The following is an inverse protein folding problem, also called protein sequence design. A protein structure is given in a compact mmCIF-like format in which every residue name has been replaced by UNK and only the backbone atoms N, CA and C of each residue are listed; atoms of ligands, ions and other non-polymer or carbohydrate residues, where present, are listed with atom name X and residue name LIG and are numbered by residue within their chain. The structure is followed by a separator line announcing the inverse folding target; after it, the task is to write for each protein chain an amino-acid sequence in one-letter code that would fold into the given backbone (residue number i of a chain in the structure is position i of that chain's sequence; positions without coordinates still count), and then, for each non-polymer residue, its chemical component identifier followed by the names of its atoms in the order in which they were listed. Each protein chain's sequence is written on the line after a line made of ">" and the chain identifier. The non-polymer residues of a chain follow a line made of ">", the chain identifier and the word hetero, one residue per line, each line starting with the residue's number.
data_IF_562025734596
#
_entry.id   IF_562025734596
#
_cell.length_a   1.000
_cell.length_b   1.000
_cell.length_c   1.000
_cell.angle_alpha   90.00
_cell.angle_beta   90.00
_cell.angle_gamma   90.00
#
_symmetry.space_group_name_H-M   'P 1'
#
loop_
_entity.id
_entity.type
_entity.pdbx_description
1 polymer ?
#
# COMPACT_ATOMS: atom_id res chain seq x y z
N UNK A 1 -9.18 -4.57 -24.56
CA UNK A 1 -9.41 -3.47 -24.92
C UNK A 1 -7.72 -2.90 -25.07
N UNK A 2 -7.27 -1.93 -25.40
CA UNK A 2 -5.86 -1.26 -25.30
C UNK A 2 -5.96 -0.95 -23.53
N UNK A 3 -5.51 -0.89 -23.05
CA UNK A 3 -5.31 -0.12 -21.67
C UNK A 3 -5.37 1.05 -22.30
N UNK A 4 -6.27 2.44 -21.81
CA UNK A 4 -5.92 3.62 -21.36
C UNK A 4 -5.33 3.58 -20.59
N UNK A 5 -3.93 4.47 -20.33
CA UNK A 5 -2.74 4.77 -19.52
C UNK A 5 -3.23 5.44 -18.52
N UNK A 6 -4.51 5.56 -17.54
CA UNK A 6 -5.29 6.75 -16.95
C UNK A 6 -4.33 6.98 -15.38
N UNK A 7 -4.12 8.55 -14.71
CA UNK A 7 -2.94 9.21 -14.47
C UNK A 7 -3.89 9.57 -13.12
N UNK A 8 -3.02 9.14 -12.14
CA UNK A 8 -3.30 9.49 -10.84
C UNK A 8 -3.97 11.06 -10.89
N UNK A 9 -5.21 11.73 -10.27
CA UNK A 9 -5.29 13.48 -10.48
C UNK A 9 -4.39 14.02 -9.76
N UNK A 10 -3.77 15.09 -10.05
CA UNK A 10 -2.59 15.96 -9.24
C UNK A 10 -2.97 16.50 -7.97
N UNK A 11 -3.26 15.39 -6.88
CA UNK A 11 -3.22 15.45 -5.63
C UNK A 11 -2.28 16.21 -4.52
N UNK A 12 -1.14 16.35 -5.45
CA UNK A 12 -0.28 17.38 -5.11
C UNK A 12 0.97 16.48 -4.06
N UNK A 13 2.47 16.65 -3.58
CA UNK A 13 3.11 16.44 -3.02
C UNK A 13 2.98 16.31 -1.51
N UNK A 14 2.14 15.59 -1.06
CA UNK A 14 1.63 15.79 0.68
C UNK A 14 1.49 14.06 0.96
N UNK A 15 1.46 14.18 2.21
CA UNK A 15 0.85 13.16 2.86
C UNK A 15 -0.42 11.93 2.37
N UNK A 16 -0.29 11.32 1.19
CA UNK A 16 -1.60 11.23 0.59
C UNK A 16 -2.37 9.80 1.62
N UNK A 17 -1.50 9.07 2.00
CA UNK A 17 -2.03 8.22 2.98
C UNK A 17 -3.16 8.67 3.91
N UNK A 18 -2.24 9.25 4.81
CA UNK A 18 -3.17 10.61 5.88
C UNK A 18 -4.41 11.32 5.10
N UNK A 19 -4.42 11.87 4.11
CA UNK A 19 -5.05 12.51 3.58
C UNK A 19 -6.59 11.51 2.42
N UNK A 20 -6.24 10.36 2.49
CA UNK A 20 -6.99 9.39 2.43
C UNK A 20 -7.85 8.64 3.55
N UNK A 21 -7.08 8.46 4.98
CA UNK A 21 -7.62 8.55 6.08
C UNK A 21 -8.61 9.22 6.74
N UNK A 22 -8.30 10.48 6.50
CA UNK A 22 -8.96 11.66 7.07
C UNK A 22 -10.10 12.12 6.43
N UNK A 23 -10.03 11.89 4.96
CA UNK A 23 -11.04 12.26 4.12
C UNK A 23 -12.18 11.05 4.34
N UNK A 24 -12.06 9.76 4.59
CA UNK A 24 -12.68 8.75 5.46
C UNK A 24 -13.43 8.98 6.57
N UNK A 25 -12.66 9.27 7.46
CA UNK A 25 -12.85 9.81 8.93
C UNK A 25 -13.45 10.73 8.72
N UNK A 26 -13.74 12.04 8.16
CA UNK A 26 -14.90 13.17 7.61
C UNK A 26 -15.96 12.57 7.62
N UNK A 27 -16.44 12.37 6.47
CA UNK A 27 -17.85 11.57 5.42
C UNK A 27 -18.04 10.59 7.33
N UNK A 28 -17.90 9.82 7.24
CA UNK A 28 -17.83 8.62 8.61
C UNK A 28 -18.69 9.63 9.76
N UNK A 29 -18.17 10.47 10.41
CA UNK A 29 -18.19 11.37 11.48
C UNK A 29 -19.04 11.96 11.16
N UNK A 30 -18.77 13.18 10.40
CA UNK A 30 -20.28 14.15 9.99
C UNK A 30 -21.19 13.18 9.74
N UNK A 31 -21.60 12.51 8.80
CA UNK A 31 -22.76 11.99 8.30
C UNK A 31 -23.43 13.05 7.54
N UNK A 32 -24.11 12.79 6.51
CA UNK A 32 -24.97 13.81 5.32
C UNK A 32 -24.35 14.53 5.56
N UNK A 33 -23.54 14.83 5.18
CA UNK A 33 -22.43 15.83 4.48
C UNK A 33 -22.75 16.45 2.93
N UNK A 34 -23.28 17.37 2.39
CA UNK A 34 -23.10 18.03 1.17
C UNK A 34 -21.49 18.07 0.50
N UNK A 35 -21.65 17.90 -0.79
CA UNK A 35 -20.20 18.04 -1.38
C UNK A 35 -19.23 19.30 -0.97
N UNK A 36 -20.05 20.49 -0.93
CA UNK A 36 -19.77 21.81 -0.40
C UNK A 36 -19.33 21.81 0.84
N UNK A 37 -20.23 21.40 1.86
CA UNK A 37 -19.71 21.39 3.11
C UNK A 37 -18.58 20.15 3.59
N UNK A 38 -18.23 18.88 2.39
CA UNK A 38 -17.09 18.22 2.84
C UNK A 38 -15.95 19.14 2.38
N UNK A 39 -15.92 20.00 0.75
CA UNK A 39 -15.17 21.54 0.76
C UNK A 39 -14.46 21.87 1.86
N UNK A 40 -15.62 22.55 2.53
CA UNK A 40 -15.16 23.21 3.45
C UNK A 40 -14.50 22.81 4.85
N UNK A 41 -14.97 21.55 5.30
CA UNK A 41 -13.80 20.52 6.16
C UNK A 41 -12.73 20.21 5.10
N UNK A 42 -12.03 20.38 4.27
CA UNK A 42 -10.86 19.86 3.62
C UNK A 42 -10.17 20.99 4.11
N UNK A 43 -10.77 22.54 3.23
CA UNK A 43 -9.96 24.10 3.52
C UNK A 43 -9.76 24.13 5.36
N UNK A 44 -10.93 23.64 6.07
CA UNK A 44 -10.39 24.18 7.73
C UNK A 44 -9.31 23.43 7.55
N UNK A 45 -9.03 22.33 7.57
CA UNK A 45 -8.11 20.83 7.61
C UNK A 45 -7.04 22.04 7.32
N UNK A 46 -6.42 22.19 6.48
CA UNK A 46 -5.16 22.84 5.70
C UNK A 46 -5.11 24.25 6.24
N UNK A 47 -6.26 25.14 6.91
CA UNK A 47 -5.81 26.26 7.91
C UNK A 47 -4.89 25.93 8.96
N UNK A 48 -5.37 24.87 9.59
CA UNK A 48 -4.58 24.65 10.92
C UNK A 48 -2.99 24.17 10.69
N UNK A 49 -2.61 23.90 9.64
CA UNK A 49 -1.18 23.04 9.46
C UNK A 49 -0.46 23.70 8.43
N UNK A 50 0.87 23.91 8.84
CA UNK A 50 2.02 24.35 8.53
C UNK A 50 2.17 23.29 7.06
N UNK A 51 1.97 22.68 6.86
CA UNK A 51 1.78 21.60 5.47
C UNK A 51 0.09 21.02 5.28
N UNK A 52 0.21 21.68 3.97
CA UNK A 52 -1.51 21.50 3.40
C UNK A 52 -1.77 19.48 3.18
N UNK A 53 -2.62 18.95 3.74
CA UNK A 53 -2.85 17.87 3.45
C UNK A 53 -4.20 17.54 2.54
N UNK A 54 -4.79 18.98 1.63
CA UNK A 54 -5.75 19.07 0.93
C UNK A 54 -5.26 19.92 -0.05
N UNK A 55 -3.93 20.07 -0.83
CA UNK A 55 -3.74 21.15 -1.45
C UNK A 55 -4.00 21.18 -3.02
N UNK A 56 -5.41 20.45 -3.28
CA UNK A 56 -6.22 20.54 -5.04
C UNK A 56 -7.03 19.65 -4.93
N UNK A 57 -7.98 20.44 -3.76
CA UNK A 57 -9.09 19.35 -3.52
C UNK A 57 -10.17 19.28 -4.25
N UNK A 58 -10.57 19.67 -5.86
CA UNK A 58 -11.06 19.18 -6.87
C UNK A 58 -9.96 17.93 -7.11
N UNK A 59 -9.01 17.95 -7.49
CA UNK A 59 -8.30 16.98 -7.69
C UNK A 59 -8.80 15.52 -6.62
N UNK A 60 -8.83 15.91 -5.65
CA UNK A 60 -9.42 14.67 -4.40
C UNK A 60 -10.21 14.08 -5.03
N UNK A 61 -11.95 15.06 -5.10
CA UNK A 61 -12.69 14.68 -5.46
C UNK A 61 -12.65 13.86 -6.64
N UNK A 62 -11.71 14.35 -7.93
CA UNK A 62 -11.85 13.39 -8.63
C UNK A 62 -11.11 12.20 -8.30
N UNK A 63 -10.36 12.00 -7.18
CA UNK A 63 -9.26 10.99 -7.15
C UNK A 63 -9.95 9.88 -6.09
N UNK A 64 -11.04 10.43 -5.26
CA UNK A 64 -11.73 9.59 -4.37
C UNK A 64 -13.64 9.39 -4.80
N UNK A 65 -14.14 10.22 -5.56
CA UNK A 65 -15.28 9.94 -6.17
C UNK A 65 -15.71 8.76 -6.85
N UNK A 66 -16.96 7.81 -6.69
CA UNK A 66 -16.89 6.85 -7.33
C UNK A 66 -17.61 7.23 -8.83
N UNK A 67 -17.07 6.11 -10.02
CA UNK A 67 -17.56 6.31 -11.80
C UNK A 67 -16.58 7.79 -11.65
N UNK A 68 -15.57 7.98 -11.50
CA UNK A 68 -14.53 9.22 -11.71
C UNK A 68 -13.51 8.33 -12.36
N UNK A 69 -13.37 8.76 -13.46
CA UNK A 69 -11.84 8.18 -14.17
C UNK A 69 -10.29 8.23 -13.47
N UNK A 70 -9.64 7.55 -13.48
CA UNK A 70 -8.66 7.97 -12.46
C UNK A 70 -8.70 7.82 -10.29
N UNK A 71 -10.10 7.25 -9.55
CA UNK A 71 -10.42 6.78 -8.81
C UNK A 71 -10.01 5.76 -7.94
N UNK A 72 -9.75 5.91 -7.24
CA UNK A 72 -10.07 4.92 -5.82
C UNK A 72 -11.52 4.79 -5.01
N UNK A 73 -12.52 4.98 -5.49
CA UNK A 73 -13.91 5.48 -5.32
C UNK A 73 -14.30 4.97 -3.55
N UNK A 74 -13.78 5.75 -2.97
CA UNK A 74 -13.93 5.15 -1.48
C UNK A 74 -15.07 6.41 -0.49
N UNK A 75 -15.60 7.22 -1.76
CA UNK A 75 -16.72 8.23 -1.91
C UNK A 75 -17.54 8.09 -2.40
N UNK A 76 -18.39 8.57 -2.23
CA UNK A 76 -19.96 8.55 -3.59
C UNK A 76 -21.52 9.72 -2.95
N UNK A 77 -21.42 10.41 -3.62
CA UNK A 77 -23.21 11.23 -3.87
C UNK A 77 -24.18 10.28 -4.08
N UNK A 78 -24.97 10.48 -2.85
CA UNK A 78 -26.28 9.99 -2.75
C UNK A 78 -27.16 10.57 -1.95
N UNK A 79 -28.79 10.49 -2.64
CA UNK A 79 -29.49 11.65 -1.95
C UNK A 79 -28.62 13.05 -1.88
N UNK A 80 -28.40 13.70 -2.47
CA UNK A 80 -27.93 15.08 -2.18
C UNK A 80 -26.74 15.04 -1.11
N UNK A 81 -26.29 14.00 -0.32
CA UNK A 81 -24.83 13.74 -0.15
C UNK A 81 -24.56 13.16 -0.21
N UNK A 82 -22.67 13.46 0.74
CA UNK A 82 -21.92 12.46 0.16
C UNK A 82 -21.57 11.07 1.49
N UNK A 83 -21.21 10.29 1.17
CA UNK A 83 -21.08 8.22 2.25
C UNK A 83 -20.27 8.15 1.53
N UNK A 84 -19.45 7.15 2.26
CA UNK A 84 -18.56 6.13 2.30
C UNK A 84 -19.08 5.03 1.13
N UNK A 85 -18.50 4.49 0.14
CA UNK A 85 -19.00 3.14 -0.73
C UNK A 85 -18.39 2.32 0.30
N UNK A 86 -18.73 0.98 0.02
CA UNK A 86 -17.87 -0.26 0.90
C UNK A 86 -16.73 -0.13 0.89
N UNK A 87 -16.37 0.14 -0.49
CA UNK A 87 -14.41 0.32 -0.25
C UNK A 87 -14.04 1.49 0.89
N UNK A 88 -14.64 2.55 0.78
CA UNK A 88 -14.43 3.70 1.98
C UNK A 88 -14.63 3.14 3.21
N UNK A 89 -15.80 2.12 3.49
CA UNK A 89 -16.15 1.84 5.25
C UNK A 89 -14.82 0.56 5.83
N UNK A 90 -14.48 -0.47 4.66
CA UNK A 90 -13.72 -1.48 5.05
C UNK A 90 -12.42 -1.02 5.16
N UNK A 91 -11.81 0.14 4.66
CA UNK A 91 -10.52 1.00 5.19
C UNK A 91 -10.74 1.56 6.49
N UNK A 92 -11.47 1.55 7.23
CA UNK A 92 -11.77 2.63 8.26
C UNK A 92 -12.09 1.21 9.32
N UNK A 93 -12.69 0.25 9.09
CA UNK A 93 -12.83 -0.90 9.82
C UNK A 93 -11.88 -1.88 9.68
N UNK A 94 -10.97 -2.09 8.78
CA UNK A 94 -9.84 -3.10 8.73
C UNK A 94 -8.92 -2.17 10.49
N UNK A 95 -8.18 -4.13 10.48
CA UNK A 95 -7.50 -3.79 11.42
C UNK A 95 -5.45 -3.06 11.23
N UNK A 96 -5.56 -2.57 9.70
CA UNK A 96 -4.92 -2.32 9.64
C UNK A 96 -4.87 -1.20 8.15
N UNK A 97 -4.98 -0.08 8.80
CA UNK A 97 -5.41 0.81 7.62
C UNK A 97 -4.50 1.05 6.52
N UNK A 98 -3.01 0.86 6.62
CA UNK A 98 -2.15 0.90 5.35
C UNK A 98 -2.16 -0.13 4.58
N UNK A 99 -2.33 -1.68 5.21
CA UNK A 99 -2.64 -2.50 4.46
C UNK A 99 -3.65 -2.66 3.39
N UNK A 100 -5.09 -2.29 3.88
CA UNK A 100 -6.13 -1.82 3.76
C UNK A 100 -5.92 -0.55 2.19
N UNK A 101 -5.27 0.33 2.41
CA UNK A 101 -5.22 1.10 1.58
C UNK A 101 -4.23 0.97 0.31
N UNK A 102 -3.39 -0.12 0.67
CA UNK A 102 -2.50 -0.31 -0.48
C UNK A 102 -3.13 -1.09 -1.55
N UNK A 103 -3.61 -2.41 -0.75
CA UNK A 103 -4.81 -3.02 -1.29
C UNK A 103 -5.41 -2.93 -2.22
N UNK A 104 -6.20 -1.84 -1.59
CA UNK A 104 -7.32 -1.17 -2.70
C UNK A 104 -6.24 0.00 -3.71
N UNK A 105 -5.57 0.46 -3.53
CA UNK A 105 -4.95 1.02 -4.89
C UNK A 105 -4.57 0.35 -5.54
N UNK A 106 -3.79 -0.60 -4.90
CA UNK A 106 -3.37 -1.94 -6.17
C UNK A 106 -4.85 -2.47 -7.13
N UNK A 107 -5.65 -2.84 -5.89
CA UNK A 107 -6.80 -3.31 -7.02
C UNK A 107 -7.65 -2.15 -8.17
N UNK A 108 -7.79 -1.00 -7.61
CA UNK A 108 -8.17 0.22 -8.29
C UNK A 108 -7.50 0.38 -9.20
N UNK A 109 -6.07 0.42 -9.31
CA UNK A 109 -5.28 0.87 -10.30
C UNK A 109 -5.09 -0.27 -11.87
N UNK A 110 -5.69 -1.53 -11.60
CA UNK A 110 -5.38 -2.36 -12.27
C UNK A 110 -6.68 -1.48 -13.62
N UNK A 111 -7.72 -0.95 -13.11
CA UNK A 111 -8.89 -0.57 -14.09
C UNK A 111 -9.22 1.02 -14.11
N UNK A 112 -8.65 1.88 -13.22
CA UNK A 112 -8.84 2.98 -13.17
C UNK A 112 -7.80 3.84 -13.12
N UNK A 113 -6.62 3.64 -12.58
CA UNK A 113 -5.40 4.66 -12.60
C UNK A 113 -4.47 4.14 -13.21
N UNK A 114 -4.04 2.96 -13.80
CA UNK A 114 -3.37 1.80 -14.70
C UNK A 114 -1.60 2.35 -14.06
N UNK A 115 -1.21 3.34 -14.42
CA UNK A 115 0.35 4.04 -13.79
C UNK A 115 0.67 3.44 -12.23
N UNK A 116 -0.33 3.39 -11.46
CA UNK A 116 0.21 3.20 -10.13
C UNK A 116 0.69 1.55 -10.04
N UNK A 117 -0.10 0.58 -11.51
CA UNK A 117 0.13 -1.18 -11.36
C UNK A 117 1.01 -0.96 -12.04
N UNK A 118 1.45 -0.30 -13.21
CA UNK A 118 2.65 -0.76 -14.13
C UNK A 118 3.66 -0.10 -12.81
N UNK A 119 3.88 0.78 -12.13
CA UNK A 119 4.94 1.34 -10.99
C UNK A 119 4.89 -0.06 -10.16
N UNK A 120 4.60 -0.58 -9.70
CA UNK A 120 4.31 -1.68 -8.90
C UNK A 120 4.73 -2.86 -9.49
N UNK A 121 4.71 -2.89 -10.72
CA UNK A 121 5.22 -4.73 -11.38
C UNK A 121 6.89 -3.92 -11.67
N UNK A 122 6.93 -2.98 -11.74
CA UNK A 122 8.47 -2.60 -11.97
C UNK A 122 8.64 -2.82 -10.85
N UNK A 123 8.49 -2.97 -9.45
CA UNK A 123 9.32 -2.99 -8.10
C UNK A 123 9.31 -3.96 -7.92
N UNK A 124 8.26 -4.69 -8.30
CA UNK A 124 8.41 -6.23 -8.13
C UNK A 124 9.29 -6.83 -8.79
N UNK A 125 9.27 -6.45 -10.17
CA UNK A 125 10.75 -7.19 -10.73
C UNK A 125 11.85 -7.02 -10.13
N UNK A 126 11.91 -5.55 -9.53
CA UNK A 126 13.36 -4.88 -8.95
C UNK A 126 13.59 -6.19 -7.54
N UNK A 127 12.87 -6.06 -6.79
CA UNK A 127 12.68 -7.67 -5.61
C UNK A 127 13.08 -8.66 -6.11
N UNK A 128 12.43 -8.94 -7.00
CA UNK A 128 12.47 -10.21 -7.44
C UNK A 128 14.30 -10.66 -8.22
N UNK A 129 14.72 -9.52 -8.47
CA UNK A 129 16.06 -9.46 -8.93
C UNK A 129 16.99 -8.83 -7.97
N UNK A 130 16.75 -9.27 -6.56
CA UNK A 130 17.52 -8.46 -5.93
C UNK A 130 17.81 -7.17 -6.00
N UNK A 131 17.25 -6.37 -7.30
CA UNK A 131 18.07 -5.04 -7.20
C UNK A 131 17.26 -3.54 -6.68
N UNK A 132 17.18 -3.29 -5.67
CA UNK A 132 16.58 -2.23 -4.47
C UNK A 132 16.73 -0.51 -4.96
N UNK A 133 17.91 -0.41 -5.37
CA UNK A 133 18.27 0.90 -5.81
C UNK A 133 17.34 1.87 -6.78
N UNK A 134 17.05 2.73 -6.58
CA UNK A 134 15.73 3.90 -7.42
C UNK A 134 16.45 5.22 -7.50
N UNK A 135 17.94 5.38 -7.60
CA UNK A 135 18.70 6.57 -7.72
C UNK A 135 18.30 7.35 -6.68
N UNK A 136 19.15 8.44 -7.40
CA UNK A 136 19.22 10.09 -6.22
C UNK A 136 17.58 10.38 -6.27
N UNK A 137 16.78 10.68 -7.04
CA UNK A 137 16.08 11.05 -7.74
C UNK A 137 14.92 10.16 -7.99
N UNK A 138 13.43 9.65 -7.37
CA UNK A 138 12.48 8.84 -7.08
C UNK A 138 11.78 9.79 -8.45
N UNK A 139 11.04 10.55 -7.96
CA UNK A 139 10.70 11.33 -8.96
C UNK A 139 10.67 10.61 -10.81
N UNK A 140 12.30 10.68 -11.04
CA UNK A 140 12.64 11.15 -12.55
C UNK A 140 12.55 9.35 -12.67
N UNK A 141 12.75 8.94 -11.52
CA UNK A 141 13.09 7.01 -11.69
C UNK A 141 11.81 6.88 -12.19
N UNK A 142 10.73 7.04 -11.45
CA UNK A 142 9.27 6.67 -11.96
C UNK A 142 8.87 7.05 -12.98
N UNK A 143 8.97 8.29 -13.44
CA UNK A 143 8.51 8.91 -14.87
C UNK A 143 9.48 8.16 -15.44
N UNK A 144 10.60 7.63 -15.50
CA UNK A 144 11.04 6.67 -16.48
C UNK A 144 10.44 5.50 -16.64
N UNK A 145 9.78 4.68 -15.95
CA UNK A 145 8.76 3.82 -16.25
C UNK A 145 7.75 4.07 -16.70
N UNK A 146 6.95 5.31 -16.52
CA UNK A 146 5.32 5.80 -17.02
C UNK A 146 5.46 7.06 -17.68
N UNK A 147 6.49 7.59 -18.10
CA UNK A 147 6.15 8.60 -19.33
C UNK A 147 5.78 9.80 -18.89
N UNK A 148 5.31 10.02 -17.58
CA UNK A 148 3.98 10.98 -17.23
C UNK A 148 4.91 11.13 -15.72
N UNK A 149 5.13 12.88 -15.90
CA UNK A 149 5.67 13.67 -14.57
C UNK A 149 4.62 13.80 -13.46
N UNK A 150 3.38 14.40 -13.91
CA UNK A 150 2.44 14.15 -12.94
C UNK A 150 2.15 13.26 -11.85
N UNK A 151 1.58 12.57 -12.43
CA UNK A 151 1.41 10.88 -12.07
C UNK A 151 2.56 10.73 -10.98
N UNK A 152 4.12 10.28 -11.50
CA UNK A 152 5.02 9.97 -10.88
C UNK A 152 5.14 10.57 -9.54
N UNK A 153 5.18 12.14 -9.68
CA UNK A 153 5.04 12.66 -8.51
C UNK A 153 4.05 12.05 -7.28
N UNK A 154 2.72 11.74 -7.88
CA UNK A 154 1.77 11.28 -6.68
C UNK A 154 2.45 9.83 -6.29
N UNK A 155 2.57 8.97 -7.47
CA UNK A 155 2.95 8.01 -6.87
C UNK A 155 4.30 7.66 -5.96
N UNK A 156 5.55 8.56 -6.26
CA UNK A 156 6.74 9.06 -5.41
C UNK A 156 6.19 9.04 -4.04
N UNK A 157 4.76 9.93 -3.76
CA UNK A 157 4.53 10.06 -2.57
C UNK A 157 3.97 8.81 -1.95
N UNK A 158 3.17 7.87 -2.46
CA UNK A 158 2.13 6.87 -2.11
C UNK A 158 3.52 5.81 -1.55
N UNK A 159 4.30 5.74 -2.78
CA UNK A 159 5.55 4.58 -2.26
C UNK A 159 6.35 5.29 -0.79
N UNK A 160 6.26 6.81 -0.35
CA UNK A 160 6.96 7.07 0.65
C UNK A 160 5.92 6.74 2.08
N UNK A 161 5.07 7.09 1.87
CA UNK A 161 3.54 6.68 3.11
C UNK A 161 3.48 5.70 2.89
N UNK A 162 3.94 4.79 2.03
CA UNK A 162 3.87 3.51 2.39
C UNK A 162 4.97 2.49 2.95
N UNK A 163 6.01 3.32 2.93
CA UNK A 163 7.69 2.93 3.28
C UNK A 163 8.25 2.01 2.36
N UNK A 164 7.77 1.99 1.11
CA UNK A 164 8.01 0.74 -0.06
C UNK A 164 9.37 1.23 -0.36
N UNK A 165 9.41 2.60 -0.55
CA UNK A 165 11.09 2.84 -0.56
C UNK A 165 11.04 4.22 0.52
N UNK A 166 12.62 3.67 1.01
CA UNK A 166 13.32 4.47 1.84
C UNK A 166 14.57 5.45 1.11
N UNK A 167 15.07 6.29 2.50
CA UNK A 167 16.12 7.06 1.82
C UNK A 167 17.61 6.62 2.18
N UNK A 168 18.45 6.11 1.95
CA UNK A 168 19.74 5.79 2.68
C UNK A 168 20.54 6.38 1.68
N UNK A 169 22.04 7.05 2.47
CA UNK A 169 22.82 8.15 1.85
C UNK A 169 22.78 8.47 1.06
N UNK A 170 21.37 9.44 1.34
CA UNK A 170 21.20 10.75 -0.40
C UNK A 170 20.35 9.61 -1.53
N UNK A 171 20.57 8.30 -1.71
CA UNK A 171 19.65 7.71 -2.61
C UNK A 171 18.70 7.17 -1.99
N UNK A 172 17.44 6.46 -2.60
CA UNK A 172 16.38 5.85 -2.84
C UNK A 172 16.57 4.32 -3.12
N UNK A 173 15.90 3.53 -1.90
CA UNK A 173 15.81 2.42 -2.21
C UNK A 173 15.04 1.53 -1.51
N UNK A 174 13.90 0.35 -2.21
CA UNK A 174 13.06 -0.37 -2.25
C UNK A 174 12.92 -1.20 -0.53
N UNK A 175 11.97 -0.81 0.28
CA UNK A 175 12.38 -1.60 1.56
C UNK A 175 11.36 -2.89 1.21
N UNK A 176 12.16 -4.18 0.90
CA UNK A 176 11.40 -5.19 0.24
C UNK A 176 10.47 -6.05 1.08
N UNK A 177 10.73 -5.93 2.52
CA UNK A 177 9.82 -6.47 3.39
C UNK A 177 9.04 -5.21 3.70
N UNK A 178 8.99 -4.19 3.77
CA UNK A 178 7.26 -3.39 3.70
C UNK A 178 6.59 -3.66 2.27
N UNK A 179 7.38 -3.70 1.35
CA UNK A 179 6.20 -3.97 0.40
C UNK A 179 5.68 -5.97 0.44
N UNK A 180 6.34 -6.50 0.56
CA UNK A 180 6.22 -7.69 0.47
C UNK A 180 4.93 -7.62 1.81
N UNK A 181 5.01 -7.21 2.70
CA UNK A 181 4.24 -7.05 4.08
C UNK A 181 2.37 -6.18 3.54
N UNK A 182 3.08 -5.42 2.69
CA UNK A 182 1.49 -4.73 1.95
C UNK A 182 0.49 -5.55 0.90
N UNK A 183 1.53 -6.43 0.13
CA UNK A 183 0.57 -7.02 -0.50
C UNK A 183 0.15 -8.10 -0.22
N UNK A 184 0.01 -8.31 1.20
CA UNK A 184 -0.60 -9.79 1.71
C UNK A 184 -0.52 -11.34 1.13
N UNK A 185 -0.81 -12.55 1.40
CA UNK A 185 -1.42 -13.14 2.89
C UNK A 185 -0.48 -12.74 3.44
N UNK A 186 -0.25 -12.67 4.97
CA UNK A 186 0.68 -13.01 6.03
C UNK A 186 1.22 -14.56 5.74
N UNK A 187 0.45 -15.27 5.47
CA UNK A 187 1.15 -16.87 4.99
C UNK A 187 1.71 -16.78 3.69
N UNK A 188 1.45 -15.86 2.57
CA UNK A 188 2.30 -15.52 1.71
C UNK A 188 3.79 -14.96 2.28
N UNK A 189 3.52 -13.89 2.53
CA UNK A 189 4.95 -13.53 3.16
C UNK A 189 6.08 -14.56 3.92
N UNK A 190 5.15 -15.18 4.79
CA UNK A 190 5.89 -16.38 5.32
C UNK A 190 6.85 -17.17 4.06
N UNK A 191 5.76 -17.69 3.40
CA UNK A 191 5.91 -18.86 2.41
C UNK A 191 7.43 -17.99 1.46
N UNK A 192 7.09 -16.64 0.89
CA UNK A 192 7.93 -16.03 0.35
C UNK A 192 9.70 -15.76 0.58
N UNK A 193 9.55 -15.46 2.06
CA UNK A 193 10.70 -15.09 2.89
C UNK A 193 11.50 -16.57 2.99
N UNK A 194 10.63 -17.44 2.97
CA UNK A 194 11.30 -19.40 2.82
C UNK A 194 11.46 -19.55 1.84
N UNK A 195 10.97 -19.25 0.66
CA UNK A 195 11.46 -19.10 -0.81
C UNK A 195 12.77 -18.75 -1.05
N UNK A 196 12.84 -17.28 -0.83
CA UNK A 196 14.09 -16.43 -0.48
C UNK A 196 15.59 -17.26 -0.23
N UNK A 197 15.29 -17.59 1.35
CA UNK A 197 15.98 -18.54 1.62
C UNK A 197 16.50 -20.18 1.64
N UNK A 198 16.11 -20.15 -0.20
CA UNK A 198 15.98 -21.51 -0.72
C UNK A 198 15.40 -22.67 -0.20
N UNK A 199 13.71 -22.59 -0.10
CA UNK A 199 12.95 -23.16 0.33
C UNK A 199 12.78 -23.78 2.34
N UNK A 200 14.26 -23.16 2.76
CA UNK A 200 14.21 -24.07 3.85
C UNK A 200 15.28 -22.92 4.58
N UNK A 201 14.76 -22.62 5.74
CA UNK A 201 15.76 -21.79 7.03
C UNK A 201 15.30 -22.20 8.40
N UNK A 202 16.06 -21.35 9.36
CA UNK A 202 15.76 -21.63 10.94
C UNK A 202 14.48 -21.09 11.26
N UNK A 203 13.71 -21.82 12.13
CA UNK A 203 12.51 -20.76 12.25
C UNK A 203 12.67 -19.72 13.04
N UNK A 204 13.89 -19.98 14.18
CA UNK A 204 14.15 -18.89 15.07
C UNK A 204 14.64 -17.53 14.46
N UNK A 205 15.19 -18.07 13.11
CA UNK A 205 15.86 -16.59 12.00
C UNK A 205 14.47 -16.14 11.55
N UNK A 206 13.22 -17.12 11.17
CA UNK A 206 12.35 -16.29 10.32
C UNK A 206 11.39 -15.90 11.55
N UNK A 207 11.42 -16.23 12.77
CA UNK A 207 10.17 -15.51 13.94
C UNK A 207 10.96 -14.35 14.64
N UNK A 208 12.72 -14.45 14.36
CA UNK A 208 13.22 -13.18 14.17
C UNK A 208 12.86 -11.75 13.58
N UNK A 209 13.12 -12.14 12.20
CA UNK A 209 12.88 -11.69 10.95
C UNK A 209 11.44 -11.17 11.02
N UNK A 210 10.33 -11.98 11.09
CA UNK A 210 9.11 -11.12 11.24
C UNK A 210 8.73 -10.31 12.64
N UNK A 211 9.65 -10.43 13.51
CA UNK A 211 8.81 -9.65 14.65
C UNK A 211 10.03 -8.53 14.38
N UNK A 212 10.90 -8.76 14.31
CA UNK A 212 12.15 -7.10 14.30
C UNK A 212 11.71 -6.05 12.84
N UNK A 213 11.72 -7.04 12.40
CA UNK A 213 11.84 -6.45 10.47
C UNK A 213 10.35 -5.83 9.87
N UNK A 214 9.28 -6.63 10.36
CA UNK A 214 7.94 -6.63 10.06
C UNK A 214 7.07 -6.22 10.94
N UNK A 215 7.68 -6.23 12.35
CA UNK A 215 6.58 -5.78 13.69
C UNK A 215 5.67 -6.67 14.05
N UNK A 216 5.49 -8.13 13.21
CA UNK A 216 4.52 -8.90 14.03
C UNK A 216 4.63 -9.25 15.42
N UNK A 217 3.91 -9.66 16.44
CA UNK A 217 3.66 -9.97 17.21
C UNK A 217 4.01 -11.45 17.57
N UNK A 218 4.21 -12.07 18.30
CA UNK A 218 4.93 -13.37 18.89
C UNK A 218 3.61 -14.03 18.17
N UNK A 219 2.22 -13.84 18.77
CA UNK A 219 1.30 -14.56 18.93
C UNK A 219 0.18 -14.64 17.41
N UNK A 220 0.91 -13.08 16.68
CA UNK A 220 0.40 -13.77 15.44
C UNK A 220 1.64 -14.78 14.69
N UNK A 221 2.46 -14.08 14.52
CA UNK A 221 3.60 -15.13 14.32
C UNK A 221 3.35 -16.54 14.32
N UNK A 222 2.81 -17.23 15.68
CA UNK A 222 2.73 -18.44 16.13
C UNK A 222 1.40 -18.99 15.14
N UNK A 223 0.43 -18.32 14.82
CA UNK A 223 -1.02 -18.74 14.43
C UNK A 223 -0.67 -18.79 12.63
N UNK A 224 0.24 -17.56 12.31
CA UNK A 224 0.06 -17.99 10.77
C UNK A 224 1.17 -19.00 10.73
N UNK A 225 1.91 -19.39 11.33
CA UNK A 225 3.33 -20.27 10.99
C UNK A 225 2.19 -21.96 11.46
N UNK A 226 1.20 -21.99 12.35
CA UNK A 226 0.27 -22.97 12.46
C UNK A 226 -0.72 -22.85 11.40
N UNK A 227 -1.08 -22.16 10.85
CA UNK A 227 -2.12 -21.97 9.83
C UNK A 227 -1.53 -22.87 8.55
N UNK A 228 -0.57 -22.31 8.11
CA UNK A 228 0.21 -23.10 7.50
C UNK A 228 0.94 -24.60 7.40
N UNK A 229 1.19 -24.53 8.61
CA UNK A 229 1.27 -26.22 8.81
C UNK A 229 0.10 -27.26 8.33
N UNK A 230 -0.94 -26.52 9.14
CA UNK A 230 -2.17 -27.02 8.74
C UNK A 230 -3.16 -27.24 7.41
N UNK A 231 -2.88 -25.78 6.58
CA UNK A 231 -2.96 -25.96 4.97
C UNK A 231 -1.64 -26.96 4.68
N UNK A 232 -0.66 -27.69 4.95
CA UNK A 232 0.30 -28.43 4.16
C UNK A 232 0.73 -27.57 3.41
N UNK A 233 1.21 -26.18 3.65
CA UNK A 233 1.96 -25.53 3.01
C UNK A 233 3.36 -25.45 3.24
N UNK A 234 3.78 -24.97 4.57
CA UNK A 234 5.03 -25.36 5.26
C UNK A 234 4.99 -26.58 6.21
N UNK A 235 6.48 -27.23 6.24
CA UNK A 235 6.63 -28.13 7.22
C UNK A 235 7.47 -27.78 8.35
N UNK A 236 7.62 -28.13 9.74
CA UNK A 236 8.83 -28.00 10.45
C UNK A 236 10.00 -29.47 10.43
N UNK A 237 11.21 -29.21 10.61
CA UNK A 237 12.00 -30.92 11.25
C UNK A 237 12.92 -30.13 12.31
N UNK A 238 13.64 -31.19 12.75
CA UNK A 238 14.66 -31.32 13.11
C UNK A 238 16.16 -31.40 12.51
N UNK A 239 16.94 -30.69 12.22
CA UNK A 239 18.18 -30.71 11.62
C UNK A 239 18.85 -29.91 11.83
N UNK A 240 20.53 -31.04 12.48
CA UNK A 240 21.96 -29.94 12.94
C UNK A 240 21.82 -29.71 14.42
N UNK A 241 20.16 -29.84 15.07
CA UNK A 241 19.98 -29.70 16.24
C UNK A 241 19.29 -27.92 16.60
N UNK A 242 18.67 -28.12 15.14
CA UNK A 242 18.16 -26.82 15.33
C UNK A 242 16.68 -27.00 14.65
N UNK A 243 15.40 -26.53 15.19
CA UNK A 243 14.14 -26.76 14.43
C UNK A 243 14.28 -25.34 12.73
N UNK A 244 13.75 -26.62 11.88
CA UNK A 244 14.12 -25.51 10.53
C UNK A 244 12.69 -25.35 9.81
N UNK A 245 12.55 -24.46 9.10
CA UNK A 245 10.73 -24.63 8.41
C UNK A 245 11.45 -24.71 7.02
N UNK A 246 10.26 -25.44 6.41
CA UNK A 246 10.95 -25.23 4.74
C UNK A 246 9.46 -25.53 4.33
N UNK A 247 9.31 -25.18 3.00
CA UNK A 247 8.03 -25.15 1.50
C UNK A 247 7.94 -26.34 1.35
N UNK A 248 6.40 -26.81 1.59
CA UNK A 248 6.26 -28.04 0.94
C UNK A 248 6.15 -27.78 -0.44
N UNK A 249 7.23 -28.33 -0.87
CA UNK A 249 7.21 -28.66 -3.04
C UNK A 249 6.40 -29.97 -3.08
N UNK A 250 5.11 -29.55 -3.91
CA UNK A 250 4.49 -30.90 -4.89
C UNK A 250 4.95 -31.05 -5.94
#
# INVERSE_FOLDING_TARGET
>A
MPRTYESIPRVGNQDLLKGIEKLAQIVQFRGQLTKDELRDEMEAINRDRDSKLFKSIDEWFKFTFQDQNCSIEIIKEADGHVELTEDGKELLTAPDFRVAAFQLLERKSRTNFTHFYDVLQQIEQKVQAGNYDMGSDLEETIYTWIQNKVTAGAIACFLKDFEIVVKDDGRWEINPAQYTYLQGDDEDIVEDIIAEHGNRMDLAELEQLLTLDFKWGDEQVDDIIQELQDQNRVATDRYEGKTVIELVTT
#
